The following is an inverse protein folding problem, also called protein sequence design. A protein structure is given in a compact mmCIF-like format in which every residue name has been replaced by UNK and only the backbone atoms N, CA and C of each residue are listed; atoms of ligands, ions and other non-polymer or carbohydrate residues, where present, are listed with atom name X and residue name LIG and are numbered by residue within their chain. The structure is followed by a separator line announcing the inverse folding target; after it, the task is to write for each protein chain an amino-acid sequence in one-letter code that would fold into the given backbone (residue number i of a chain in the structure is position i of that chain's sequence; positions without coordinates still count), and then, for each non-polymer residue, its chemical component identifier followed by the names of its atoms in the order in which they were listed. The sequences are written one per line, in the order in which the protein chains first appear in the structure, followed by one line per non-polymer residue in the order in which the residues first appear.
data_IF_332382910866
#
_entry.id   IF_332382910866
#
_cell.length_a   1.000
_cell.length_b   1.000
_cell.length_c   1.000
_cell.angle_alpha   90.00
_cell.angle_beta   90.00
_cell.angle_gamma   90.00
#
_symmetry.space_group_name_H-M   'P 1'
#
loop_
_entity.id
_entity.type
_entity.pdbx_description
1 polymer ?
#
# COMPACT_ATOMS: atom_id res chain seq x y z
N UNK A 1 -16.10 -29.66 -4.99
CA UNK A 1 -16.44 -28.51 -6.02
C UNK A 1 -15.00 -26.99 -5.17
N UNK A 2 -13.90 -26.87 -6.22
CA UNK A 2 -13.18 -25.75 -5.96
C UNK A 2 -14.14 -24.83 -6.13
N UNK A 3 -14.01 -23.78 -4.73
CA UNK A 3 -14.60 -22.85 -4.47
C UNK A 3 -13.43 -21.50 -5.06
N UNK A 4 -14.26 -21.24 -5.95
CA UNK A 4 -13.40 -19.69 -6.64
C UNK A 4 -13.65 -19.18 -5.63
N UNK A 5 -11.90 -18.57 -4.73
CA UNK A 5 -11.89 -17.38 -3.99
C UNK A 5 -11.81 -16.14 -4.63
N UNK A 6 -12.88 -15.45 -4.82
CA UNK A 6 -12.75 -13.67 -5.56
C UNK A 6 -12.54 -13.26 -4.29
N UNK A 7 -10.90 -12.58 -4.33
CA UNK A 7 -10.63 -11.49 -3.75
C UNK A 7 -11.53 -10.37 -4.01
N UNK A 8 -12.22 -10.12 -2.70
CA UNK A 8 -12.84 -8.04 -3.29
C UNK A 8 -11.23 -7.55 -2.44
N UNK A 9 -10.96 -6.62 -3.02
CA UNK A 9 -10.29 -5.32 -2.28
C UNK A 9 -11.63 -4.50 -2.00
N UNK A 10 -12.11 -4.23 -1.02
CA UNK A 10 -13.03 -3.11 -0.67
C UNK A 10 -12.18 -1.99 -0.46
N UNK A 11 -12.29 -1.04 -1.46
CA UNK A 11 -11.02 -0.07 -0.66
C UNK A 11 -11.83 1.07 0.10
N UNK A 12 -10.55 1.17 1.07
CA UNK A 12 -10.97 2.05 2.22
C UNK A 12 -9.70 2.44 2.36
N UNK A 13 -9.54 3.69 1.58
CA UNK A 13 -8.75 4.70 1.37
C UNK A 13 -7.49 3.84 0.29
N UNK A 14 -7.27 3.06 -0.76
CA UNK A 14 -6.69 3.11 -1.63
C UNK A 14 -5.36 1.85 -0.91
N UNK A 15 -4.32 1.50 -2.04
CA UNK A 15 -3.72 0.20 -2.06
C UNK A 15 -2.44 0.76 -1.29
N UNK A 16 -1.80 -0.12 -0.09
CA UNK A 16 -0.78 0.02 0.27
C UNK A 16 0.64 0.10 -0.59
N UNK A 17 1.26 0.58 -0.25
CA UNK A 17 2.42 1.05 -1.38
C UNK A 17 3.32 0.32 -0.84
N UNK A 18 4.69 0.31 -1.49
CA UNK A 18 6.03 -0.22 -0.71
C UNK A 18 6.50 0.91 0.09
N UNK A 19 6.13 2.05 -0.17
CA UNK A 19 6.54 3.18 0.69
C UNK A 19 6.32 3.11 1.75
N UNK A 20 4.32 2.63 1.89
CA UNK A 20 4.12 2.26 3.20
C UNK A 20 4.77 1.32 4.31
N UNK A 21 4.43 0.09 3.34
CA UNK A 21 5.44 -1.16 4.28
C UNK A 21 6.81 -0.72 4.98
N UNK A 22 7.66 0.39 4.04
CA UNK A 22 9.13 0.23 4.72
C UNK A 22 8.77 1.62 5.73
N UNK A 23 7.92 2.51 5.90
CA UNK A 23 7.50 3.42 6.96
C UNK A 23 7.07 3.13 7.99
N UNK A 24 6.43 1.71 7.75
CA UNK A 24 6.08 1.02 8.72
C UNK A 24 6.96 0.35 9.53
N UNK A 25 7.55 -0.52 8.66
CA UNK A 25 8.91 -1.17 8.89
C UNK A 25 9.98 -0.12 9.71
N UNK A 26 9.90 0.99 9.73
CA UNK A 26 11.04 1.67 9.63
C UNK A 26 10.69 2.45 10.92
N UNK A 27 9.01 2.37 11.36
CA UNK A 27 8.80 3.30 12.25
C UNK A 27 9.07 2.24 13.72
N UNK A 28 8.99 0.88 13.15
CA UNK A 28 8.84 -0.34 14.17
C UNK A 28 10.60 -0.27 14.98
N UNK A 29 11.19 -0.06 13.57
CA UNK A 29 12.93 -0.22 14.00
C UNK A 29 13.31 1.15 14.78
N UNK A 30 12.47 2.10 14.51
CA UNK A 30 12.90 3.05 15.78
C UNK A 30 12.29 3.11 16.66
N UNK A 31 11.54 2.64 17.36
CA UNK A 31 10.93 2.50 18.73
C UNK A 31 11.89 1.26 19.36
N UNK A 32 12.56 0.50 18.91
CA UNK A 32 13.49 -0.39 19.09
C UNK A 32 12.50 -1.39 20.43
N UNK A 33 12.73 -1.41 21.33
CA UNK A 33 12.23 -2.07 22.57
C UNK A 33 10.76 -1.36 22.60
N UNK A 34 10.32 -0.63 22.19
CA UNK A 34 8.75 -0.06 22.26
C UNK A 34 8.22 -0.14 20.99
N UNK A 35 8.97 -0.98 20.06
CA UNK A 35 8.17 -1.52 19.21
C UNK A 35 6.72 -2.06 19.66
N UNK A 36 5.75 -1.69 18.55
CA UNK A 36 4.35 -2.62 18.30
C UNK A 36 3.81 -3.84 18.46
N UNK A 37 4.99 -4.54 17.68
CA UNK A 37 4.27 -5.65 17.43
C UNK A 37 3.49 -5.72 15.77
N UNK A 38 4.34 -4.63 14.69
CA UNK A 38 3.29 -4.46 13.71
C UNK A 38 3.66 -5.53 12.58
N UNK A 39 2.68 -5.95 11.95
CA UNK A 39 2.37 -7.17 11.00
C UNK A 39 3.40 -7.09 9.71
N UNK A 40 3.76 -5.29 9.45
CA UNK A 40 4.99 -4.87 8.90
C UNK A 40 3.98 -4.75 7.21
N UNK A 41 2.59 -4.91 7.62
CA UNK A 41 1.70 -4.78 5.76
C UNK A 41 1.54 -2.97 5.70
N UNK A 42 2.04 -2.14 6.27
CA UNK A 42 1.69 -1.20 5.79
C UNK A 42 0.24 -0.40 5.55
N UNK A 43 -0.71 -0.87 6.58
CA UNK A 43 -2.03 -0.11 6.64
C UNK A 43 -2.08 0.87 6.55
N UNK A 44 -1.99 0.80 8.01
CA UNK A 44 -2.12 2.37 8.93
C UNK A 44 -1.46 3.73 7.90
N UNK A 45 -0.55 3.34 7.38
CA UNK A 45 0.43 4.32 6.95
C UNK A 45 0.01 4.30 5.65
N UNK A 46 -0.74 3.52 4.91
CA UNK A 46 -1.56 3.61 3.82
C UNK A 46 -2.90 4.58 3.83
N UNK A 47 -3.69 4.40 5.07
CA UNK A 47 -4.53 5.22 5.56
C UNK A 47 -4.25 6.64 5.83
N UNK A 48 -3.01 6.73 6.63
CA UNK A 48 -2.52 8.78 7.06
C UNK A 48 -2.14 9.08 5.31
N UNK A 49 -1.27 7.99 4.91
CA UNK A 49 -1.12 8.56 3.29
C UNK A 49 -2.68 9.00 2.57
N UNK A 50 -3.29 8.59 2.81
CA UNK A 50 -4.58 8.63 1.76
C UNK A 50 -5.65 10.06 2.30
N UNK A 51 -5.46 9.70 4.05
CA UNK A 51 -6.22 11.24 4.74
C UNK A 51 -5.01 12.17 4.37
N UNK A 52 -3.89 12.44 4.23
CA UNK A 52 -3.09 13.52 3.56
C UNK A 52 -3.65 14.07 2.28
N UNK A 53 -4.11 13.31 1.74
CA UNK A 53 -4.15 13.65 0.02
C UNK A 53 -3.78 13.08 -0.92
N UNK A 54 -2.84 12.31 -0.35
CA UNK A 54 -1.82 11.35 -1.41
C UNK A 54 -2.02 10.08 -1.50
N UNK A 55 -3.58 9.95 -1.94
CA UNK A 55 -4.24 8.68 -2.23
C UNK A 55 -3.96 8.18 -3.72
N UNK A 56 -4.26 6.43 -3.65
CA UNK A 56 -4.36 5.86 -4.76
C UNK A 56 -4.58 4.66 -4.64
N UNK A 57 -5.72 4.51 -6.06
CA UNK A 57 -6.70 3.35 -5.66
C UNK A 57 -6.51 2.35 -6.69
N UNK A 58 -6.69 1.06 -6.24
CA UNK A 58 -6.41 0.05 -7.08
C UNK A 58 -6.64 0.26 -8.67
N UNK A 59 -8.20 1.03 -8.58
CA UNK A 59 -8.33 1.47 -9.99
C UNK A 59 -7.54 1.90 -10.93
N UNK A 60 -6.90 3.21 -10.60
CA UNK A 60 -5.84 3.92 -10.85
C UNK A 60 -4.34 3.27 -10.99
N UNK A 61 -4.32 2.21 -10.12
CA UNK A 61 -2.47 1.44 -10.63
C UNK A 61 -3.40 0.39 -11.45
N UNK A 62 -4.31 -0.25 -11.62
CA UNK A 62 -4.56 -1.00 -12.76
C UNK A 62 -4.98 -0.12 -14.54
N UNK A 63 -5.42 1.04 -14.27
CA UNK A 63 -5.41 2.09 -15.17
C UNK A 63 -4.43 2.40 -16.02
N UNK A 64 -3.37 2.77 -15.34
CA UNK A 64 -2.06 3.45 -15.52
C UNK A 64 -0.69 2.74 -15.95
N UNK A 65 -0.02 3.46 -16.90
CA UNK A 65 1.19 2.53 -17.74
C UNK A 65 2.25 2.97 -16.37
N UNK A 66 3.25 1.87 -16.36
CA UNK A 66 4.44 1.95 -15.28
C UNK A 66 4.98 3.42 -15.29
N UNK A 67 5.28 3.94 -16.59
CA UNK A 67 5.77 5.57 -16.38
C UNK A 67 4.61 5.88 -15.55
N UNK A 68 3.59 6.13 -15.83
CA UNK A 68 2.62 7.47 -14.92
C UNK A 68 2.51 6.75 -12.95
N UNK A 69 2.40 5.05 -13.53
CA UNK A 69 2.14 4.89 -11.73
C UNK A 69 4.09 5.21 -11.56
N UNK A 70 4.88 5.02 -11.99
CA UNK A 70 5.88 5.24 -11.23
C UNK A 70 6.36 7.02 -10.77
N UNK A 71 5.94 7.81 -11.93
CA UNK A 71 5.69 9.31 -12.08
C UNK A 71 5.22 9.91 -10.23
N UNK A 72 3.86 9.31 -10.40
CA UNK A 72 3.22 9.35 -9.31
C UNK A 72 3.37 8.76 -8.26
N UNK A 73 4.26 7.62 -7.98
CA UNK A 73 4.76 7.00 -6.62
C UNK A 73 6.12 8.35 -6.27
N UNK A 74 6.66 8.35 -7.27
CA UNK A 74 8.13 9.22 -7.14
C UNK A 74 7.55 10.91 -6.48
N UNK A 75 6.50 11.19 -7.01
CA UNK A 75 5.68 12.72 -6.70
C UNK A 75 5.49 12.10 -5.21
N UNK A 76 4.64 11.37 -4.27
CA UNK A 76 4.18 11.01 -3.27
C UNK A 76 5.08 10.96 -2.36
N UNK A 77 6.71 9.99 -2.83
CA UNK A 77 7.85 9.99 -1.90
C UNK A 77 8.29 11.61 -1.93
N UNK A 78 8.64 12.23 -2.56
CA UNK A 78 8.86 13.86 -2.33
C UNK A 78 8.18 14.67 -1.99
N UNK A 79 6.96 13.98 -1.86
CA UNK A 79 5.88 15.46 -1.06
C UNK A 79 5.24 14.91 0.08
N UNK A 80 5.18 13.98 0.56
CA UNK A 80 4.43 12.91 1.76
C UNK A 80 5.30 12.25 2.38
N UNK A 81 6.25 10.96 1.56
CA UNK A 81 6.95 9.90 2.41
C UNK A 81 8.20 10.25 3.11
N UNK A 82 8.97 11.17 2.40
CA UNK A 82 10.13 11.81 3.28
C UNK A 82 9.52 12.74 4.53
N UNK A 83 8.62 13.61 4.52
CA UNK A 83 8.26 14.19 5.47
C UNK A 83 7.55 13.22 6.77
N UNK A 84 6.61 12.51 6.38
CA UNK A 84 6.21 11.29 7.09
C UNK A 84 7.37 10.48 7.61
N UNK A 85 8.37 10.13 7.42
CA UNK A 85 9.56 9.31 7.48
C UNK A 85 10.35 10.15 8.85
N UNK A 86 10.56 11.33 8.68
CA UNK A 86 10.81 12.18 9.70
C UNK A 86 10.46 12.54 11.15
N UNK A 87 8.94 12.44 10.39
CA UNK A 87 7.87 12.30 11.81
C UNK A 87 7.97 11.48 12.31
N UNK A 88 8.17 9.98 11.80
CA UNK A 88 8.27 8.84 12.77
C UNK A 88 10.03 8.04 12.94
N UNK A 89 10.87 9.19 13.20
CA UNK A 89 12.52 9.18 13.54
C UNK A 89 12.99 8.38 12.76
N UNK A 90 12.61 8.11 11.21
CA UNK A 90 13.15 7.38 10.45
C UNK A 90 14.16 8.16 9.82
N UNK A 91 15.28 8.36 10.10
CA UNK A 91 16.80 8.83 9.77
C UNK A 91 18.27 8.14 9.52
N UNK A 92 19.28 8.28 8.47
CA UNK A 92 20.14 7.82 8.38
C UNK A 92 20.93 6.42 9.01
N UNK A 93 20.80 6.44 10.60
CA UNK A 93 20.94 5.74 11.00
C UNK A 93 19.46 4.10 10.98
N UNK A 94 18.38 4.44 10.48
CA UNK A 94 17.67 3.33 10.29
C UNK A 94 18.05 2.66 9.37
N UNK A 95 17.25 1.42 9.36
CA UNK A 95 17.93 0.10 8.38
C UNK A 95 16.91 0.37 6.85
N UNK A 96 16.27 1.16 7.03
CA UNK A 96 15.19 1.18 6.43
C UNK A 96 15.54 2.71 5.25
N UNK A 97 15.55 3.68 6.10
CA UNK A 97 16.26 4.83 5.00
C UNK A 97 16.54 4.69 3.78
N UNK A 98 17.42 3.94 3.53
CA UNK A 98 18.23 4.40 2.12
C UNK A 98 17.30 3.49 1.25
N UNK A 99 16.57 1.91 1.61
CA UNK A 99 15.37 1.89 0.79
C UNK A 99 14.29 2.75 0.59
N UNK A 100 13.97 3.46 1.30
CA UNK A 100 12.81 4.82 1.52
C UNK A 100 13.60 6.25 -0.09
N UNK A 101 14.96 6.32 -0.09
CA UNK A 101 15.91 7.34 -0.68
C UNK A 101 15.65 6.37 -2.13
N UNK A 102 15.91 5.30 -2.42
CA UNK A 102 16.18 4.44 -3.51
C UNK A 102 15.50 4.42 -4.50
N UNK A 103 15.44 5.10 -5.58
CA UNK A 103 14.39 4.87 -6.75
C UNK A 103 14.32 3.65 -8.10
N UNK A 104 15.33 2.59 -7.58
CA UNK A 104 15.10 1.48 -7.79
C UNK A 104 14.12 0.49 -6.88
N UNK A 105 13.89 0.72 -5.88
CA UNK A 105 12.93 -0.10 -4.73
C UNK A 105 11.80 0.38 -5.54
N UNK A 106 11.17 1.85 -5.92
CA UNK A 106 9.80 1.91 -6.67
C UNK A 106 9.75 1.78 -8.24
N UNK A 107 10.54 1.29 -8.80
CA UNK A 107 10.97 0.94 -10.22
C UNK A 107 10.81 -1.11 -10.49
N UNK A 108 10.86 -1.61 -9.14
CA UNK A 108 10.86 -3.03 -8.84
C UNK A 108 9.45 -3.32 -8.58
N UNK A 109 8.85 -2.24 -7.64
CA UNK A 109 7.36 -2.40 -7.37
C UNK A 109 6.90 -2.20 -8.23
N UNK A 110 6.75 -0.95 -8.76
CA UNK A 110 5.87 -0.65 -10.29
C UNK A 110 5.79 -1.64 -10.95
N UNK A 111 6.88 -2.39 -11.80
CA UNK A 111 6.85 -3.74 -12.50
C UNK A 111 6.19 -4.90 -12.30
N UNK A 112 6.66 -5.11 -10.23
CA UNK A 112 5.78 -6.03 -9.89
C UNK A 112 4.31 -6.47 -9.75
N UNK A 113 3.80 -4.99 -9.19
CA UNK A 113 2.61 -4.40 -9.65
C UNK A 113 1.58 -4.82 -10.54
N UNK A 114 2.21 -4.10 -11.16
CA UNK A 114 1.63 -4.24 -12.82
C UNK A 114 1.49 -5.22 -13.87
N UNK A 115 2.67 -6.22 -13.19
CA UNK A 115 2.63 -7.98 -13.73
C UNK A 115 1.88 -8.71 -13.18
N UNK A 116 1.16 -8.53 -11.95
CA UNK A 116 0.42 -9.49 -11.07
C UNK A 116 -1.09 -8.62 -10.80
N UNK A 117 -1.28 -7.34 -12.05
CA UNK A 117 -2.94 -6.60 -11.60
C UNK A 117 -3.16 -7.49 -12.29
N UNK A 118 -3.35 -7.98 -13.12
CA UNK A 118 -4.37 -8.54 -13.84
C UNK A 118 -5.14 -10.16 -13.06
N UNK A 119 -4.19 -10.08 -12.41
CA UNK A 119 -5.01 -11.48 -10.96
C UNK A 119 -6.20 -11.02 -9.92
N UNK A 120 -5.99 -9.30 -10.06
CA UNK A 120 -7.13 -8.65 -9.49
C UNK A 120 -8.57 -8.88 -10.20
N UNK A 121 -9.95 -8.76 -9.89
CA UNK A 121 -10.82 -8.59 -10.60
C UNK A 121 -11.21 -7.06 -10.01
N UNK A 122 -11.20 -6.15 -10.44
CA UNK A 122 -12.15 -4.91 -10.06
C UNK A 122 -13.64 -4.52 -10.00
N UNK A 123 -14.21 -4.61 -8.88
CA UNK A 123 -15.91 -4.80 -9.02
C UNK A 123 -16.44 -3.22 -8.24
N UNK A 124 -17.98 -3.18 -8.21
CA UNK A 124 -18.57 -2.60 -7.48
C UNK A 124 -18.97 -3.34 -6.76
N UNK A 125 -18.08 -3.17 -5.34
CA UNK A 125 -19.12 -3.93 -3.96
C UNK A 125 -19.85 -3.62 -3.67
N UNK A 126 -21.37 -3.24 -4.46
CA UNK A 126 -22.14 -2.67 -3.65
C UNK A 126 -23.52 -3.76 -2.90
N UNK A 127 -24.43 -3.50 -2.62
CA UNK A 127 -25.28 -4.43 -2.31
C UNK A 127 -25.81 -5.31 -2.95
N UNK A 128 -26.06 -5.14 -4.53
CA UNK A 128 -26.67 -5.79 -5.15
C UNK A 128 -25.49 -6.97 -5.65
N UNK A 129 -24.74 -6.55 -5.88
CA UNK A 129 -23.13 -7.20 -6.00
C UNK A 129 -23.62 -8.28 -5.04
N UNK A 130 -22.82 -7.80 -3.71
CA UNK A 130 -22.68 -8.47 -2.66
C UNK A 130 -23.73 -9.65 -2.05
N UNK A 131 -25.02 -9.27 -2.67
CA UNK A 131 -26.38 -10.46 -2.58
C UNK A 131 -25.97 -11.58 -3.57
N UNK A 132 -25.17 -11.65 -4.46
CA UNK A 132 -25.27 -12.55 -5.62
C UNK A 132 -24.54 -13.69 -4.56
N UNK A 133 -23.92 -13.71 -2.74
CA UNK A 133 -23.52 -14.92 -2.93
C UNK A 133 -23.72 -15.02 -1.68
N UNK A 134 -23.90 -16.49 -1.56
CA UNK A 134 -24.31 -16.95 -0.19
C UNK A 134 -24.12 -16.83 1.16
N UNK A 135 -22.58 -16.78 1.20
CA UNK A 135 -21.60 -16.57 2.00
C UNK A 135 -20.50 -15.66 1.77
N UNK A 136 -20.48 -14.99 2.53
CA UNK A 136 -19.44 -13.64 2.58
C UNK A 136 -18.45 -13.67 3.96
N UNK A 137 -17.24 -13.80 3.63
CA UNK A 137 -16.28 -13.88 4.60
C UNK A 137 -15.00 -12.08 3.92
N UNK A 138 -15.53 -11.47 5.55
CA UNK A 138 -14.32 -10.49 5.09
C UNK A 138 -13.50 -10.54 6.02
N UNK A 139 -12.41 -10.06 5.38
CA UNK A 139 -10.98 -10.06 6.49
C UNK A 139 -10.83 -8.56 6.48
N UNK A 140 -10.64 -8.30 7.81
CA UNK A 140 -10.06 -6.82 7.58
C UNK A 140 -8.06 -6.80 8.55
N UNK A 141 -7.48 -5.46 7.36
CA UNK A 141 -6.22 -5.94 7.84
C UNK A 141 -5.97 -5.17 9.53
N UNK A 142 -4.82 -5.66 10.14
CA UNK A 142 -4.67 -5.30 10.85
C UNK A 142 -3.72 -4.00 11.45
#
# INVERSE_FOLDING_TARGET
MAGLIQGITVEIGGDATIDDVLLNMGAEAARGDARHGSCGMGIDECVQRNRAGYGLSVEEVAAWSETELLERLREIRALYTRERAAVLGIDRGNPYFELLENDTVLQNYVAEVKANVWLLTLVDANRDWLSQFEHLIFESGQ
#
